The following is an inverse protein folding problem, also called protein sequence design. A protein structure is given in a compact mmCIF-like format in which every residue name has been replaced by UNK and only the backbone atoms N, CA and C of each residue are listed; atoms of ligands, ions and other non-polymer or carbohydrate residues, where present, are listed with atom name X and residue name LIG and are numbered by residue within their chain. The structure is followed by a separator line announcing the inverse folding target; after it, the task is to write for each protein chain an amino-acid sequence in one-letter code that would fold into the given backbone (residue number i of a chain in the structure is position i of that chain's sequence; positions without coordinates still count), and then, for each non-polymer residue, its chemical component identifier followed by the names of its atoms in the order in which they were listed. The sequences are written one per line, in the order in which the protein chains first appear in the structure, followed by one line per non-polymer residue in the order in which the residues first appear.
data_IF_139344183169
#
_entry.id   IF_139344183169
#
_cell.length_a   1.000
_cell.length_b   1.000
_cell.length_c   1.000
_cell.angle_alpha   90.00
_cell.angle_beta   90.00
_cell.angle_gamma   90.00
#
_symmetry.space_group_name_H-M   'P 1'
#
loop_
_entity.id
_entity.type
_entity.pdbx_description
1 polymer ?
#
# COMPACT_ATOMS: atom_id res chain seq x y z
N UNK A 1 -12.73 -14.40 -4.17
CA UNK A 1 -14.17 -14.09 -3.05
C UNK A 1 -13.77 -12.90 -2.76
N UNK A 2 -12.50 -12.41 -2.73
CA UNK A 2 -12.46 -10.79 -2.22
C UNK A 2 -13.14 -9.87 -3.07
N UNK A 3 -11.91 -10.15 -4.46
CA UNK A 3 -12.78 -9.53 -5.58
C UNK A 3 -13.84 -9.40 -5.53
N UNK A 4 -14.84 -10.06 -5.81
CA UNK A 4 -16.49 -9.90 -5.88
C UNK A 4 -16.92 -9.20 -4.55
N UNK A 5 -16.57 -9.49 -3.94
CA UNK A 5 -17.18 -8.71 -2.60
C UNK A 5 -16.72 -7.33 -2.49
N UNK A 6 -15.70 -7.12 -3.28
CA UNK A 6 -14.92 -5.64 -3.32
C UNK A 6 -15.76 -4.68 -3.89
N UNK A 7 -16.35 -5.47 -6.05
CA UNK A 7 -16.80 -5.03 -7.03
C UNK A 7 -18.23 -4.67 -6.22
N UNK A 8 -18.63 -5.50 -5.93
CA UNK A 8 -20.24 -5.46 -4.98
C UNK A 8 -19.88 -3.91 -4.63
N UNK A 9 -18.80 -3.38 -3.77
CA UNK A 9 -19.26 -2.21 -2.89
C UNK A 9 -18.54 -1.25 -3.66
N UNK A 10 -17.85 -1.59 -4.54
CA UNK A 10 -17.52 -0.45 -5.95
C UNK A 10 -18.41 -0.25 -6.35
N UNK A 11 -19.38 -0.84 -7.06
CA UNK A 11 -20.46 -0.63 -7.84
C UNK A 11 -21.17 0.26 -6.90
N UNK A 12 -21.42 -0.10 -5.38
CA UNK A 12 -22.48 0.59 -4.23
C UNK A 12 -21.69 2.21 -4.15
N UNK A 13 -20.59 2.34 -4.12
CA UNK A 13 -20.01 3.60 -3.76
C UNK A 13 -20.14 4.09 -5.54
N UNK A 14 -19.51 3.66 -6.62
CA UNK A 14 -20.46 4.36 -7.93
C UNK A 14 -21.70 4.91 -7.93
N UNK A 15 -22.48 3.86 -7.75
CA UNK A 15 -24.01 4.30 -7.79
C UNK A 15 -24.32 5.63 -6.85
N UNK A 16 -23.90 5.49 -5.43
CA UNK A 16 -23.87 6.52 -4.42
C UNK A 16 -23.10 7.90 -5.10
N UNK A 17 -21.98 7.61 -5.53
CA UNK A 17 -21.33 8.88 -6.23
C UNK A 17 -22.11 9.81 -7.17
N UNK A 18 -23.00 9.19 -7.93
CA UNK A 18 -23.88 9.35 -9.25
C UNK A 18 -25.69 9.90 -8.31
N UNK A 19 -25.95 9.23 -7.33
CA UNK A 19 -27.31 9.85 -6.77
C UNK A 19 -27.27 10.40 -5.57
N UNK A 20 -26.14 10.61 -4.55
CA UNK A 20 -26.35 11.37 -3.61
C UNK A 20 -27.31 11.08 -2.83
N UNK A 21 -28.10 9.96 -2.04
CA UNK A 21 -29.40 9.72 -1.38
C UNK A 21 -28.74 9.64 0.00
N UNK A 22 -29.72 9.76 0.89
CA UNK A 22 -29.41 9.15 2.12
C UNK A 22 -29.56 7.94 2.30
N UNK A 23 -30.78 7.33 1.52
CA UNK A 23 -31.01 5.59 1.26
C UNK A 23 -29.84 4.97 0.62
N UNK A 24 -28.98 5.43 -0.06
CA UNK A 24 -27.87 4.41 -0.90
C UNK A 24 -26.86 4.99 0.00
N UNK A 25 -26.38 5.87 1.03
CA UNK A 25 -25.53 6.05 1.59
C UNK A 25 -25.68 4.85 2.97
N UNK A 26 -27.14 4.56 3.53
CA UNK A 26 -27.41 3.45 4.59
C UNK A 26 -27.09 1.99 3.88
N UNK A 27 -27.70 2.22 2.94
CA UNK A 27 -27.57 0.84 2.30
C UNK A 27 -26.42 0.33 1.91
N UNK A 28 -25.59 1.07 0.92
CA UNK A 28 -23.91 1.24 1.26
C UNK A 28 -22.97 0.87 2.22
N UNK A 29 -23.70 1.15 3.28
CA UNK A 29 -22.70 1.03 4.95
C UNK A 29 -22.83 -0.41 5.29
N UNK A 30 -24.09 -0.36 5.17
CA UNK A 30 -24.82 -1.58 5.57
C UNK A 30 -24.09 -2.85 5.02
N UNK A 31 -23.87 -2.81 3.62
CA UNK A 31 -23.39 -3.78 2.84
C UNK A 31 -21.98 -4.07 3.22
N UNK A 32 -21.39 -2.57 3.03
CA UNK A 32 -19.89 -3.39 3.33
C UNK A 32 -19.43 -3.23 4.72
N UNK A 33 -20.39 -3.03 5.74
CA UNK A 33 -20.41 -3.80 6.91
C UNK A 33 -20.01 -5.21 6.57
N UNK A 34 -20.90 -5.77 6.65
CA UNK A 34 -21.49 -7.13 5.88
C UNK A 34 -20.34 -7.73 5.43
N UNK A 35 -19.99 -7.40 4.02
CA UNK A 35 -18.84 -8.00 3.26
C UNK A 35 -17.87 -7.72 4.32
N UNK A 36 -17.29 -6.50 5.57
CA UNK A 36 -16.36 -6.90 5.94
C UNK A 36 -16.20 -7.92 7.23
N UNK A 37 -17.69 -7.98 7.54
CA UNK A 37 -17.44 -9.45 8.56
C UNK A 37 -17.21 -10.85 8.05
N UNK A 38 -17.69 -11.03 6.89
CA UNK A 38 -17.51 -12.14 5.67
C UNK A 38 -16.23 -12.29 5.93
N UNK A 39 -15.23 -10.90 4.99
CA UNK A 39 -14.02 -11.16 4.85
C UNK A 39 -13.24 -11.44 5.89
N UNK A 40 -13.33 -10.73 7.00
CA UNK A 40 -12.38 -11.22 8.25
C UNK A 40 -12.57 -12.09 8.86
N UNK A 41 -13.64 -12.89 8.78
CA UNK A 41 -14.10 -14.40 9.43
C UNK A 41 -13.64 -15.26 8.60
N UNK A 42 -14.34 -15.34 7.40
CA UNK A 42 -14.57 -16.24 6.12
C UNK A 42 -13.22 -16.44 5.63
N UNK A 43 -12.14 -15.50 5.17
CA UNK A 43 -11.11 -15.62 4.59
C UNK A 43 -9.99 -16.34 5.30
N UNK A 44 -9.93 -16.55 6.61
CA UNK A 44 -8.95 -16.46 7.39
C UNK A 44 -9.07 -18.39 7.30
N UNK A 45 -10.47 -18.07 7.79
CA UNK A 45 -10.74 -19.51 7.79
C UNK A 45 -11.03 -20.29 6.07
N UNK A 46 -11.44 -19.69 5.01
CA UNK A 46 -11.14 -20.39 4.28
C UNK A 46 -9.74 -20.32 3.74
N UNK A 47 -8.75 -19.93 3.94
CA UNK A 47 -7.31 -20.00 4.06
C UNK A 47 -6.49 -21.45 4.53
N UNK A 48 -6.76 -21.53 5.93
CA UNK A 48 -6.66 -22.35 6.81
C UNK A 48 -7.01 -23.90 6.08
N UNK A 49 -8.27 -23.62 5.55
CA UNK A 49 -8.84 -24.93 5.33
C UNK A 49 -8.55 -25.21 3.50
N UNK A 50 -8.55 -24.40 2.79
CA UNK A 50 -8.29 -24.61 1.30
C UNK A 50 -6.56 -24.04 1.06
N UNK A 51 -5.74 -24.48 1.95
CA UNK A 51 -4.49 -24.31 1.76
C UNK A 51 -3.68 -24.97 0.20
N UNK A 52 -3.46 -23.73 -0.37
CA UNK A 52 -2.73 -23.88 -1.95
C UNK A 52 -1.31 -24.47 -1.86
N UNK A 53 -1.49 -25.41 -2.63
CA UNK A 53 0.62 -26.17 -2.94
C UNK A 53 1.13 -25.15 -4.24
N UNK A 54 -0.18 -24.57 -4.53
CA UNK A 54 0.33 -23.65 -5.99
C UNK A 54 1.33 -22.60 -6.02
N UNK A 55 2.93 -22.23 -6.60
CA UNK A 55 3.14 -21.40 -6.41
C UNK A 55 2.66 -19.97 -6.28
N UNK A 56 3.43 -19.25 -5.65
CA UNK A 56 2.24 -17.63 -4.83
C UNK A 56 3.17 -16.68 -5.61
N UNK A 57 4.54 -17.19 -6.59
CA UNK A 57 5.05 -16.37 -7.81
C UNK A 57 5.05 -16.70 -8.75
N UNK A 58 5.63 -16.26 -10.27
CA UNK A 58 5.36 -16.74 -11.23
C UNK A 58 6.59 -17.61 -11.71
N UNK A 59 6.43 -18.66 -12.34
CA UNK A 59 7.25 -19.70 -12.69
C UNK A 59 8.47 -19.44 -13.99
N UNK A 60 8.14 -18.39 -14.67
CA UNK A 60 9.07 -17.81 -15.97
C UNK A 60 9.47 -16.24 -15.72
N UNK A 61 10.32 -15.70 -16.17
CA UNK A 61 10.19 -14.66 -16.42
C UNK A 61 9.69 -13.85 -17.83
N UNK A 62 9.09 -12.62 -17.64
CA UNK A 62 7.95 -11.98 -18.03
C UNK A 62 9.09 -11.42 -19.04
N UNK A 63 9.99 -11.41 -20.08
CA UNK A 63 10.74 -10.29 -20.91
C UNK A 63 9.74 -9.06 -20.71
N UNK A 64 8.64 -9.08 -21.40
CA UNK A 64 8.21 -7.98 -21.75
C UNK A 64 7.57 -6.78 -20.40
N UNK A 65 7.69 -7.12 -19.40
CA UNK A 65 7.55 -5.98 -18.31
C UNK A 65 8.84 -6.31 -17.08
N UNK A 66 9.66 -5.11 -16.36
CA UNK A 66 10.80 -5.67 -15.51
C UNK A 66 10.40 -6.37 -14.29
N UNK A 67 11.34 -6.95 -13.81
CA UNK A 67 10.30 -8.09 -12.68
C UNK A 67 9.90 -7.29 -11.52
N UNK A 68 8.28 -7.77 -11.10
CA UNK A 68 7.57 -7.06 -10.54
C UNK A 68 7.78 -7.99 -9.08
N UNK A 69 8.30 -7.13 -8.02
CA UNK A 69 7.98 -7.37 -6.67
C UNK A 69 7.07 -7.04 -5.84
N UNK A 70 6.39 -7.87 -4.76
CA UNK A 70 5.75 -7.45 -4.19
C UNK A 70 6.59 -7.53 -2.38
N UNK A 71 6.05 -6.27 -2.22
CA UNK A 71 7.36 -5.98 -0.60
C UNK A 71 6.53 -5.69 0.36
N UNK A 72 6.72 -6.06 1.22
CA UNK A 72 6.38 -6.25 2.76
C UNK A 72 6.70 -5.62 3.85
N UNK A 73 6.97 -5.12 5.02
CA UNK A 73 7.48 -5.31 6.30
C UNK A 73 6.01 -5.74 7.21
N UNK A 74 6.93 -6.85 8.42
CA UNK A 74 6.26 -7.01 9.12
C UNK A 74 6.81 -6.43 10.87
N UNK A 75 5.91 -6.44 12.15
CA UNK A 75 7.07 -6.55 13.11
C UNK A 75 6.28 -7.48 14.25
N UNK A 76 6.92 -7.47 15.46
CA UNK A 76 6.44 -8.92 16.37
C UNK A 76 4.06 -9.16 16.99
N UNK A 77 4.19 -7.71 16.87
CA UNK A 77 2.69 -7.93 17.24
C UNK A 77 1.45 -8.42 16.54
N UNK A 78 1.96 -8.60 14.74
CA UNK A 78 1.08 -9.22 13.81
C UNK A 78 1.87 -9.75 13.11
N UNK A 79 3.19 -10.43 13.33
CA UNK A 79 3.94 -11.76 12.83
C UNK A 79 2.96 -13.12 12.84
N UNK A 80 1.82 -13.16 13.99
CA UNK A 80 1.06 -14.49 14.20
C UNK A 80 0.05 -14.14 12.96
N UNK A 81 -0.13 -13.48 12.40
CA UNK A 81 -1.86 -13.11 11.65
C UNK A 81 -0.99 -12.74 10.20
N UNK A 82 -0.02 -11.90 10.11
CA UNK A 82 0.62 -12.05 8.18
C UNK A 82 0.12 -13.11 7.29
N UNK A 83 0.43 -14.06 7.79
CA UNK A 83 0.37 -15.35 6.79
C UNK A 83 -0.76 -15.55 5.82
N UNK A 84 -2.15 -14.59 6.76
CA UNK A 84 -3.76 -14.41 6.14
C UNK A 84 -3.22 -13.61 4.82
N UNK A 85 -2.26 -12.44 4.63
CA UNK A 85 -2.24 -11.48 4.22
C UNK A 85 -1.08 -11.72 3.16
N UNK A 86 -0.09 -12.20 3.05
CA UNK A 86 1.06 -13.24 2.58
C UNK A 86 -0.09 -14.59 1.58
N UNK A 87 -1.13 -14.80 1.93
CA UNK A 87 -1.95 -15.93 0.97
C UNK A 87 -2.65 -15.04 -0.04
N UNK A 88 -3.01 -13.85 0.43
CA UNK A 88 -3.68 -12.97 -0.85
C UNK A 88 -2.53 -12.33 -1.77
N UNK A 89 -1.47 -12.08 -1.18
CA UNK A 89 -0.54 -11.89 -2.24
C UNK A 89 0.28 -13.06 -3.27
N UNK A 90 0.09 -14.76 -2.57
CA UNK A 90 0.14 -15.28 -3.23
C UNK A 90 -0.71 -15.97 -4.38
N UNK A 91 -2.22 -14.87 -4.58
CA UNK A 91 -3.46 -15.39 -4.70
C UNK A 91 -3.39 -14.90 -5.79
N UNK A 92 -2.65 -14.03 -6.02
CA UNK A 92 -3.28 -12.95 -7.13
C UNK A 92 -2.40 -13.88 -8.85
N UNK A 93 -3.77 -13.25 -9.35
CA UNK A 93 -3.95 -13.86 -10.73
C UNK A 93 -3.25 -13.43 -11.93
N UNK A 94 -2.23 -12.50 -11.86
CA UNK A 94 -1.46 -12.14 -12.36
C UNK A 94 0.37 -12.12 -11.21
N UNK A 95 0.76 -13.18 -11.51
CA UNK A 95 1.78 -13.56 -10.19
C UNK A 95 3.01 -12.68 -9.94
N UNK A 96 3.31 -12.31 -9.05
CA UNK A 96 4.47 -11.43 -9.08
C UNK A 96 5.85 -12.47 -9.18
N UNK A 97 7.35 -11.85 -9.73
CA UNK A 97 7.97 -12.56 -9.62
C UNK A 97 9.26 -12.80 -8.09
N UNK A 98 8.67 -12.12 -7.45
CA UNK A 98 9.14 -11.99 -5.94
C UNK A 98 8.17 -11.15 -4.70
N UNK A 99 7.82 -11.88 -3.75
CA UNK A 99 7.42 -11.67 -2.64
C UNK A 99 8.29 -11.64 -1.69
N UNK A 100 8.61 -10.41 -0.81
CA UNK A 100 9.37 -10.40 0.12
C UNK A 100 9.25 -9.64 1.35
N UNK A 101 8.90 -10.42 2.63
CA UNK A 101 9.09 -9.82 3.86
C UNK A 101 9.81 -9.19 4.61
N UNK A 102 9.91 -8.18 4.53
CA UNK A 102 11.18 -7.72 5.45
C UNK A 102 11.02 -7.60 7.01
N UNK A 103 11.69 -8.33 7.92
CA UNK A 103 11.69 -7.88 9.42
C UNK A 103 13.20 -7.37 9.92
N UNK A 104 12.72 -6.43 10.54
CA UNK A 104 14.09 -5.86 11.72
C UNK A 104 14.59 -6.69 12.52
N UNK A 105 16.20 -7.37 12.25
CA UNK A 105 16.84 -7.64 13.04
C UNK A 105 16.81 -7.75 14.88
N UNK A 106 16.60 -6.74 15.09
CA UNK A 106 16.43 -6.08 16.27
C UNK A 106 14.96 -6.15 16.97
N UNK A 107 14.20 -6.25 16.06
CA UNK A 107 12.40 -7.07 16.64
C UNK A 107 12.84 -8.65 16.22
N UNK A 108 13.74 -9.27 15.63
CA UNK A 108 13.26 -10.91 15.61
C UNK A 108 15.30 -11.42 15.91
N UNK A 109 15.45 -11.10 17.21
CA UNK A 109 17.06 -11.54 16.91
C UNK A 109 17.33 -13.31 16.85
N UNK A 110 16.87 -14.08 16.93
CA UNK A 110 16.95 -15.13 16.60
C UNK A 110 16.60 -15.48 14.93
N UNK A 111 16.32 -15.08 14.20
CA UNK A 111 15.76 -14.83 12.89
C UNK A 111 14.40 -15.55 12.52
N UNK A 112 14.48 -16.74 12.21
CA UNK A 112 13.62 -17.76 11.35
C UNK A 112 12.92 -18.68 12.68
N UNK A 113 13.29 -18.71 13.54
CA UNK A 113 12.90 -19.57 14.63
C UNK A 113 12.28 -18.81 16.07
N UNK A 114 11.81 -17.46 15.59
CA UNK A 114 10.82 -17.03 16.73
C UNK A 114 9.67 -16.60 15.36
N UNK A 115 9.98 -17.39 14.17
CA UNK A 115 8.30 -17.29 13.28
C UNK A 115 7.49 -18.21 13.20
N UNK A 116 6.25 -17.89 13.08
CA UNK A 116 5.34 -18.95 13.32
C UNK A 116 5.48 -19.79 11.88
N UNK A 117 5.04 -21.39 11.97
CA UNK A 117 5.24 -22.63 11.21
C UNK A 117 4.74 -21.94 10.22
N UNK A 118 3.14 -21.23 10.20
CA UNK A 118 2.81 -20.99 8.82
C UNK A 118 3.51 -20.23 8.02
N UNK A 119 3.93 -18.72 8.71
CA UNK A 119 4.56 -18.07 7.87
C UNK A 119 5.78 -18.97 6.92
N UNK A 120 6.79 -19.27 8.01
CA UNK A 120 7.78 -20.23 7.38
C UNK A 120 7.55 -21.23 6.49
N UNK A 121 6.25 -22.05 6.49
CA UNK A 121 5.94 -22.72 5.41
C UNK A 121 5.37 -22.18 4.38
N UNK A 122 5.04 -20.96 4.02
CA UNK A 122 5.00 -20.24 2.85
C UNK A 122 6.14 -19.72 1.74
N UNK A 123 7.44 -20.29 2.06
CA UNK A 123 8.69 -20.04 1.72
C UNK A 123 8.60 -21.24 0.48
N UNK A 124 7.94 -22.25 0.89
CA UNK A 124 7.62 -23.70 -0.02
C UNK A 124 7.07 -23.01 -1.48
N UNK A 125 6.93 -21.86 -0.92
CA UNK A 125 5.57 -21.19 -2.67
C UNK A 125 6.11 -19.84 -2.87
N UNK A 126 7.36 -19.67 -2.53
CA UNK A 126 8.12 -18.36 -3.16
C UNK A 126 8.08 -16.80 -2.21
N UNK A 127 7.25 -17.20 -0.86
CA UNK A 127 7.94 -16.38 -0.06
C UNK A 127 9.26 -15.47 0.49
N UNK A 128 9.79 -14.98 -0.26
CA UNK A 128 11.29 -14.41 0.80
C UNK A 128 11.57 -13.90 1.86
N UNK A 129 12.28 -14.31 3.26
CA UNK A 129 12.05 -13.97 4.12
C UNK A 129 13.56 -12.90 4.66
N UNK A 130 13.70 -11.68 4.88
CA UNK A 130 14.78 -11.00 5.30
C UNK A 130 14.62 -10.66 5.74
N UNK A 131 16.46 -9.93 6.67
CA UNK A 131 15.95 -9.30 8.14
C UNK A 131 17.29 -8.50 7.66
N UNK A 132 16.75 -7.06 8.00
CA UNK A 132 17.71 -5.62 7.45
C UNK A 132 17.61 -5.01 9.40
N UNK A 133 18.07 -3.99 9.27
CA UNK A 133 17.62 -2.45 10.17
C UNK A 133 16.61 -2.04 10.10
N UNK A 134 16.28 -1.44 11.62
CA UNK A 134 14.75 -1.02 11.78
C UNK A 134 15.02 -0.03 11.41
N UNK A 135 13.95 0.36 10.36
CA UNK A 135 13.10 1.37 9.64
C UNK A 135 12.01 2.28 9.75
N UNK A 136 10.89 1.12 10.79
CA UNK A 136 9.41 1.17 10.84
C UNK A 136 9.10 0.47 8.80
N UNK A 137 7.94 1.35 8.90
CA UNK A 137 7.28 0.53 7.42
C UNK A 137 8.13 1.05 6.38
N UNK A 138 9.38 1.68 6.29
CA UNK A 138 9.98 1.79 5.31
C UNK A 138 10.75 0.66 4.46
N UNK A 139 11.57 -0.44 5.62
CA UNK A 139 11.64 -1.26 5.30
C UNK A 139 11.17 -1.80 3.80
N UNK A 140 9.71 -2.09 3.32
CA UNK A 140 9.31 -2.36 2.79
C UNK A 140 9.60 -1.84 1.15
N UNK A 141 9.79 -0.87 1.27
CA UNK A 141 10.42 -0.13 -0.24
C UNK A 141 12.14 -0.01 -0.38
N UNK A 142 12.65 0.73 0.75
CA UNK A 142 14.03 0.89 0.88
C UNK A 142 15.04 0.05 0.64
N UNK A 143 14.82 -1.36 1.39
CA UNK A 143 15.72 -2.58 0.88
C UNK A 143 15.57 -3.09 -0.28
N UNK A 144 13.99 -3.19 -0.78
CA UNK A 144 13.77 -3.77 -2.15
C UNK A 144 13.98 -3.35 -3.30
N UNK A 145 14.29 -1.92 -2.85
CA UNK A 145 14.68 -0.86 -4.30
C UNK A 145 16.29 -0.87 -4.29
N UNK A 146 16.35 -1.09 -3.63
CA UNK A 146 18.10 -0.37 -3.00
C UNK A 146 18.04 -1.66 -4.00
N UNK A 147 18.24 -3.25 -3.32
CA UNK A 147 18.64 -4.38 -3.94
C UNK A 147 18.04 -4.55 -5.53
N UNK A 148 17.33 -4.34 -5.46
CA UNK A 148 16.42 -4.48 -6.89
C UNK A 148 16.01 -3.09 -7.99
N UNK A 149 17.20 -2.02 -8.55
CA UNK A 149 17.09 -0.82 -8.88
C UNK A 149 15.76 -0.72 -10.07
N UNK A 150 16.07 -1.88 -10.73
CA UNK A 150 15.28 -2.11 -12.01
C UNK A 150 14.30 -2.67 -12.18
N UNK A 151 14.01 -2.95 -11.06
CA UNK A 151 12.39 -4.14 -10.57
C UNK A 151 11.37 -2.93 -10.40
N UNK A 152 10.15 -3.65 -10.78
CA UNK A 152 8.52 -2.64 -10.67
C UNK A 152 8.32 -3.50 -9.20
N UNK A 153 8.34 -2.41 -7.75
CA UNK A 153 8.01 -2.51 -6.78
C UNK A 153 6.53 -2.64 -6.33
N UNK A 154 5.88 -3.72 -5.96
CA UNK A 154 4.23 -3.00 -5.33
C UNK A 154 4.64 -3.06 -3.78
N UNK A 155 4.08 -2.36 -3.29
CA UNK A 155 3.97 -2.18 -1.70
C UNK A 155 2.81 -2.69 -1.19
N UNK A 156 2.71 -3.91 0.19
CA UNK A 156 1.83 -4.22 0.75
C UNK A 156 2.05 -3.99 2.58
N UNK A 157 0.89 -3.69 2.94
CA UNK A 157 0.45 -3.89 4.36
C UNK A 157 0.61 -5.27 5.29
N UNK A 158 0.99 -5.87 6.11
CA UNK A 158 0.82 -6.28 6.80
C UNK A 158 -0.57 -7.33 7.43
N UNK A 159 -1.31 -5.89 7.48
CA UNK A 159 -2.49 -6.49 7.81
C UNK A 159 -4.00 -6.18 7.33
N UNK A 160 -3.55 -5.73 5.14
CA UNK A 160 -4.68 -5.64 3.91
C UNK A 160 -4.96 -7.24 3.84
N UNK A 161 -6.28 -7.30 3.32
CA UNK A 161 -6.62 -8.13 2.37
C UNK A 161 -6.89 -7.82 0.88
N UNK A 162 -5.74 -8.29 0.00
CA UNK A 162 -5.42 -7.94 -1.00
C UNK A 162 -6.75 -8.62 -2.21
N UNK A 163 -7.44 -7.99 -3.24
CA UNK A 163 -7.86 -8.54 -4.14
C UNK A 163 -7.06 -9.35 -4.90
N UNK A 164 -7.51 -10.77 -5.28
CA UNK A 164 -6.72 -11.37 -6.29
C UNK A 164 -6.16 -11.33 -7.53
N UNK A 165 -6.70 -9.84 -8.01
CA UNK A 165 -6.68 -9.14 -9.25
C UNK A 165 -5.93 -7.84 -8.96
N UNK A 166 -5.28 -7.31 -7.93
CA UNK A 166 -4.59 -5.97 -7.95
C UNK A 166 -3.71 -5.96 -8.71
N UNK A 167 -2.63 -6.92 -8.62
CA UNK A 167 -1.37 -7.04 -9.22
C UNK A 167 -2.02 -6.67 -10.89
N UNK A 168 -2.21 -7.52 -11.72
CA UNK A 168 -3.33 -7.06 -12.88
C UNK A 168 -3.75 -5.79 -13.17
N UNK A 169 -4.41 -5.39 -12.07
CA UNK A 169 -4.82 -3.75 -12.33
C UNK A 169 -4.03 -2.61 -12.07
N UNK A 170 -2.89 -3.00 -10.96
CA UNK A 170 -1.90 -2.14 -11.13
C UNK A 170 -1.17 -2.24 -12.31
N UNK A 171 -0.50 -3.10 -13.16
CA UNK A 171 0.19 -3.44 -14.01
C UNK A 171 -0.37 -2.91 -15.47
N UNK A 172 -1.63 -2.87 -15.66
CA UNK A 172 -2.31 -2.44 -16.96
C UNK A 172 -2.32 -1.16 -16.18
N UNK A 173 -2.61 -0.11 -15.81
CA UNK A 173 -2.28 1.07 -15.67
C UNK A 173 -0.76 1.46 -15.68
N UNK A 174 0.02 1.04 -14.91
CA UNK A 174 1.36 1.11 -15.54
C UNK A 174 1.74 1.39 -17.39
N UNK A 175 1.18 -0.02 -17.55
CA UNK A 175 1.38 0.29 -19.20
C UNK A 175 0.96 1.53 -19.83
N UNK A 176 -0.41 1.97 -19.27
CA UNK A 176 -0.74 2.98 -19.50
C UNK A 176 -0.03 4.37 -19.53
N UNK A 177 0.78 4.44 -18.18
CA UNK A 177 1.82 5.67 -17.79
C UNK A 177 2.90 4.64 -17.27
N UNK A 178 3.71 4.71 -18.02
CA UNK A 178 5.10 3.59 -17.20
C UNK A 178 5.96 4.92 -16.07
N UNK A 179 5.84 6.63 -16.88
CA UNK A 179 6.69 6.96 -15.92
C UNK A 179 5.56 7.70 -14.65
N UNK A 180 4.30 6.80 -13.56
CA UNK A 180 3.78 7.46 -13.17
C UNK A 180 3.72 5.96 -12.08
N UNK A 181 3.49 6.46 -10.72
CA UNK A 181 3.23 5.37 -9.54
C UNK A 181 1.83 5.56 -9.55
N UNK A 182 1.18 3.96 -9.46
CA UNK A 182 -0.04 3.35 -9.79
C UNK A 182 -0.73 3.29 -8.17
N UNK A 183 -1.63 3.88 -7.63
CA UNK A 183 -1.80 3.63 -6.50
C UNK A 183 -3.07 2.98 -6.47
N UNK A 184 -3.64 1.92 -5.72
CA UNK A 184 -4.93 1.42 -5.41
C UNK A 184 -5.62 2.49 -4.53
N UNK A 185 -5.39 2.98 -3.53
CA UNK A 185 -5.77 3.93 -2.61
C UNK A 185 -4.81 5.13 -2.63
N UNK A 186 -5.34 6.84 -2.86
CA UNK A 186 -4.62 7.36 -2.72
C UNK A 186 -5.39 8.59 -2.12
N UNK A 187 -5.25 10.24 -1.81
CA UNK A 187 -6.16 10.86 -1.19
C UNK A 187 -5.34 11.95 -2.09
N UNK A 188 -6.35 13.26 -2.58
CA UNK A 188 -5.88 13.99 -2.86
C UNK A 188 -5.30 15.63 -1.98
N UNK A 189 -4.69 16.37 -2.26
CA UNK A 189 -3.57 16.95 -1.41
C UNK A 189 -4.56 18.02 -1.32
N UNK A 190 -5.15 18.92 -0.32
CA UNK A 190 -6.36 20.25 -0.47
C UNK A 190 -5.15 21.05 0.03
N UNK A 191 -5.88 22.29 -0.34
CA UNK A 191 -5.24 23.61 0.53
C UNK A 191 -5.97 24.41 1.11
N UNK A 192 -5.85 25.07 2.10
CA UNK A 192 -6.34 26.60 2.38
C UNK A 192 -5.71 27.85 2.05
N UNK A 193 -6.03 28.42 1.01
CA UNK A 193 -5.23 29.86 0.75
C UNK A 193 -4.35 29.00 -0.23
N UNK A 194 -2.76 29.29 -0.08
CA UNK A 194 -1.88 29.05 -0.41
C UNK A 194 -1.26 27.54 0.54
N UNK A 195 -1.59 27.53 1.41
CA UNK A 195 -1.17 26.28 2.11
C UNK A 195 -1.60 25.23 2.18
N UNK A 196 -0.72 24.08 1.95
CA UNK A 196 -1.35 22.66 2.25
C UNK A 196 -2.52 22.65 3.63
N UNK A 197 -3.53 22.19 3.44
CA UNK A 197 -4.48 21.60 4.48
C UNK A 197 -4.03 20.77 5.33
N UNK A 198 -4.24 20.53 6.42
CA UNK A 198 -4.41 19.60 7.82
C UNK A 198 -4.72 18.10 6.76
N UNK A 199 -3.82 16.92 6.48
CA UNK A 199 -4.13 15.78 6.73
C UNK A 199 -5.56 15.09 6.48
N UNK A 200 -6.48 15.67 7.46
CA UNK A 200 -7.51 15.12 7.84
C UNK A 200 -8.62 15.75 6.40
N UNK A 201 -8.13 17.15 6.52
CA UNK A 201 -9.00 17.61 5.46
C UNK A 201 -8.34 17.30 3.64
N UNK A 202 -8.01 16.32 4.17
CA UNK A 202 -7.33 15.89 2.23
C UNK A 202 -8.62 15.30 1.55
N UNK A 203 -9.11 15.17 0.30
CA UNK A 203 -9.76 14.49 -0.29
C UNK A 203 -9.95 12.62 0.14
N UNK A 204 -10.49 11.99 1.37
CA UNK A 204 -10.01 10.47 1.11
C UNK A 204 -10.46 9.96 0.21
N UNK A 205 -9.27 8.74 -0.20
CA UNK A 205 -9.49 7.95 -1.49
C UNK A 205 -9.89 8.45 -2.79
N UNK A 206 -9.63 10.21 -2.63
CA UNK A 206 -9.93 10.75 -4.46
C UNK A 206 -10.16 10.68 -5.27
N UNK A 207 -11.94 10.30 -4.86
CA UNK A 207 -13.33 9.39 -5.50
C UNK A 207 -13.02 10.13 -6.67
N UNK A 208 -13.14 9.64 -7.91
CA UNK A 208 -13.37 9.93 -9.28
C UNK A 208 -11.64 10.48 -10.19
N UNK A 209 -11.07 10.64 -9.34
CA UNK A 209 -9.52 11.00 -9.43
C UNK A 209 -8.78 9.53 -10.25
N UNK A 210 -8.65 9.58 -11.71
CA UNK A 210 -8.30 8.84 -12.13
C UNK A 210 -7.10 9.43 -13.37
N UNK A 211 -6.72 10.43 -13.90
CA UNK A 211 -5.58 11.02 -14.62
C UNK A 211 -4.34 11.14 -13.71
N UNK A 212 -2.89 11.15 -13.93
CA UNK A 212 -2.14 11.54 -13.30
C UNK A 212 -1.53 13.01 -13.05
N UNK A 213 -1.66 13.30 -11.39
CA UNK A 213 -1.74 14.41 -10.80
C UNK A 213 -0.34 14.40 -9.78
N UNK A 214 0.41 15.15 -9.38
CA UNK A 214 1.00 15.70 -8.47
C UNK A 214 0.49 15.72 -7.08
N UNK A 215 -0.83 16.18 -7.58
CA UNK A 215 -1.55 16.04 -6.32
C UNK A 215 -2.10 15.05 -5.24
N UNK A 216 -2.21 14.19 -6.05
CA UNK A 216 -2.50 12.39 -5.73
C UNK A 216 -1.29 12.00 -4.98
N UNK A 217 -1.92 11.38 -3.45
CA UNK A 217 -0.86 11.22 -2.33
C UNK A 217 -1.31 9.88 -2.26
N UNK A 218 -0.08 8.55 -2.67
CA UNK A 218 -0.64 7.41 -2.76
C UNK A 218 -0.48 6.95 -1.31
N UNK A 219 -1.40 6.10 -0.59
CA UNK A 219 -0.92 5.30 0.54
C UNK A 219 -0.36 4.19 0.25
N UNK A 220 0.91 4.05 0.72
CA UNK A 220 1.94 2.98 0.15
C UNK A 220 1.04 1.12 0.52
N UNK A 221 0.61 1.18 1.38
CA UNK A 221 0.48 0.77 2.00
C UNK A 221 -0.64 -0.07 1.36
N UNK A 222 -1.82 0.71 0.43
CA UNK A 222 -2.64 0.22 0.18
C UNK A 222 -2.46 -0.69 -1.17
N UNK A 223 -1.25 -1.52 -1.61
CA UNK A 223 -1.12 -1.57 -2.78
C UNK A 223 -0.53 -0.91 -3.88
N UNK A 224 0.04 -0.41 -3.82
CA UNK A 224 0.87 1.02 -4.69
C UNK A 224 1.95 0.63 -5.14
N UNK A 225 2.31 0.53 -6.84
CA UNK A 225 3.03 0.11 -7.85
C UNK A 225 4.11 1.26 -7.94
N UNK A 226 5.22 1.22 -7.95
CA UNK A 226 6.52 2.18 -8.11
C UNK A 226 6.89 1.57 -9.60
N UNK A 227 7.43 1.87 -10.74
CA UNK A 227 8.48 1.66 -11.77
C UNK A 227 9.81 2.21 -11.24
N UNK A 228 10.56 1.14 -12.04
CA UNK A 228 12.10 1.75 -11.52
C UNK A 228 12.04 3.50 -11.94
N UNK A 229 13.77 3.81 -10.95
CA UNK A 229 13.78 5.13 -11.00
C UNK A 229 12.72 5.93 -10.84
N UNK A 230 11.93 5.90 -10.35
CA UNK A 230 10.66 7.38 -9.98
C UNK A 230 10.69 8.27 -8.93
N UNK A 231 11.65 7.56 -7.97
CA UNK A 231 12.23 8.63 -6.76
C UNK A 231 13.19 9.84 -7.43
N UNK A 232 13.54 10.90 -6.48
CA UNK A 232 14.36 11.58 -6.12
C UNK A 232 16.05 10.63 -5.33
N UNK A 233 17.06 11.04 -5.78
CA UNK A 233 17.87 10.02 -5.04
C UNK A 233 18.14 10.18 -3.35
N UNK A 234 17.11 11.22 -3.05
CA UNK A 234 17.37 10.75 -1.68
C UNK A 234 16.33 10.06 -0.69
N UNK A 235 15.41 9.54 -1.66
CA UNK A 235 14.48 8.14 -1.06
C UNK A 235 15.40 7.11 -0.42
N UNK A 236 16.58 6.96 -0.36
CA UNK A 236 17.59 6.23 0.27
C UNK A 236 18.39 6.80 0.90
N UNK A 237 18.01 8.24 1.93
CA UNK A 237 18.89 8.83 2.63
C UNK A 237 17.99 8.01 4.21
N UNK A 238 19.29 7.50 5.03
CA UNK A 238 18.38 7.08 5.86
C UNK A 238 18.28 7.43 7.12
N UNK A 239 19.35 8.47 7.41
CA UNK A 239 19.37 9.85 8.28
C UNK A 239 18.38 10.81 8.09
N UNK A 240 17.75 11.03 6.85
CA UNK A 240 17.08 12.42 6.72
C UNK A 240 15.44 10.99 6.91
N UNK A 241 15.57 10.36 6.41
CA UNK A 241 14.19 9.13 6.58
C UNK A 241 13.94 9.21 8.15
N UNK A 242 14.96 8.82 9.43
CA UNK A 242 14.74 8.63 10.63
C UNK A 242 14.79 10.15 10.99
N UNK A 243 14.91 11.15 10.58
CA UNK A 243 14.72 12.66 11.19
C UNK A 243 13.68 13.22 11.19
N UNK A 244 13.07 13.34 9.83
CA UNK A 244 12.02 14.04 9.04
C UNK A 244 10.57 13.16 9.36
N UNK A 245 10.42 12.00 8.79
CA UNK A 245 9.43 11.10 8.47
C UNK A 245 9.73 10.04 8.69
N UNK A 246 9.94 9.11 9.93
CA UNK A 246 10.13 7.65 10.75
C UNK A 246 8.67 7.07 10.53
N UNK A 247 7.90 7.68 10.92
CA UNK A 247 6.54 7.06 10.86
C UNK A 247 5.36 7.22 9.49
N UNK A 248 6.06 8.28 8.79
CA UNK A 248 5.10 8.14 7.67
C UNK A 248 5.41 7.76 6.09
N UNK A 249 6.05 7.07 5.83
CA UNK A 249 6.39 6.33 4.66
C UNK A 249 6.07 6.90 3.35
N UNK A 250 4.22 7.10 3.32
CA UNK A 250 3.48 7.57 2.73
C UNK A 250 4.17 9.36 1.88
N UNK A 251 4.15 9.96 3.15
CA UNK A 251 4.20 11.07 3.21
C UNK A 251 5.91 11.50 2.42
N UNK A 252 7.10 10.91 3.28
CA UNK A 252 8.21 10.41 2.35
C UNK A 252 8.40 10.05 1.12
N UNK A 253 7.91 9.42 0.62
CA UNK A 253 7.85 8.77 -0.17
C UNK A 253 7.00 9.66 -1.40
N UNK A 254 6.02 10.53 -1.18
CA UNK A 254 5.27 11.33 -1.70
C UNK A 254 5.77 12.80 -1.90
N UNK A 255 7.02 13.07 -1.06
CA UNK A 255 7.86 14.50 -1.16
C UNK A 255 8.74 14.05 -2.03
N UNK A 256 9.26 12.44 -2.04
CA UNK A 256 10.42 12.17 -2.85
C UNK A 256 10.07 12.32 -4.42
N UNK A 257 8.67 11.88 -4.86
CA UNK A 257 8.14 12.03 -5.84
C UNK A 257 8.07 13.43 -6.59
N UNK A 258 8.05 14.05 -5.56
CA UNK A 258 7.53 15.45 -5.87
C UNK A 258 8.84 16.43 -6.49
N UNK A 259 9.77 15.83 -5.70
CA UNK A 259 11.34 16.31 -6.32
C UNK A 259 11.84 15.72 -7.82
N UNK A 260 11.28 14.56 -8.09
CA UNK A 260 11.60 14.26 -9.22
C UNK A 260 10.76 14.41 -10.64
N UNK A 261 9.52 15.04 -9.97
CA UNK A 261 8.48 15.67 -10.97
C UNK A 261 7.20 13.90 -11.12
N UNK A 262 7.31 13.52 -10.29
CA UNK A 262 6.75 12.33 -10.97
C UNK A 262 5.00 12.31 -10.45
N UNK A 263 4.60 12.15 -11.37
CA UNK A 263 2.95 11.81 -11.37
C UNK A 263 2.48 11.01 -10.54
N UNK A 264 1.36 10.38 -10.09
CA UNK A 264 0.90 9.65 -9.10
C UNK A 264 -1.16 9.45 -9.72
N UNK A 265 -1.36 7.77 -10.24
CA UNK A 265 -2.50 7.90 -10.79
C UNK A 265 -3.00 6.70 -9.97
N UNK A 266 -4.46 6.64 -10.13
CA UNK A 266 -5.02 5.69 -9.35
C UNK A 266 -5.24 4.67 -10.41
N UNK A 267 -5.46 3.24 -9.80
CA UNK A 267 -5.31 2.31 -10.63
C UNK A 267 -6.89 1.62 -10.77
N UNK A 268 -7.84 2.21 -10.07
CA UNK A 268 -9.43 2.81 -10.17
C UNK A 268 -9.64 4.26 -9.93
N UNK A 269 -10.64 4.50 -10.58
CA UNK A 269 -11.10 6.00 -10.41
C UNK A 269 -11.91 5.83 -9.01
N UNK A 270 -12.90 4.88 -9.02
CA UNK A 270 -13.27 4.09 -8.00
C UNK A 270 -13.22 2.80 -7.68
N UNK A 271 -12.93 2.86 -6.25
CA UNK A 271 -12.34 1.78 -5.55
C UNK A 271 -12.66 1.61 -4.34
N UNK A 272 -13.47 0.42 -4.01
CA UNK A 272 -13.61 0.13 -2.38
C UNK A 272 -12.86 0.46 -1.70
N UNK A 273 -13.23 0.75 0.00
CA UNK A 273 -12.33 1.05 0.91
C UNK A 273 -11.68 -0.02 0.96
N UNK A 274 -10.20 -0.32 1.64
CA UNK A 274 -9.67 -1.12 2.12
C UNK A 274 -9.99 -2.03 3.12
N UNK A 275 -10.43 -3.59 3.17
CA UNK A 275 -10.66 -4.69 4.24
C UNK A 275 -9.39 -5.27 4.73
N UNK A 276 -9.05 -4.54 6.08
CA UNK A 276 -8.02 -5.11 7.14
C UNK A 276 -8.59 -5.96 8.25
N UNK A 277 -6.99 -6.97 8.58
CA UNK A 277 -7.61 -7.84 9.22
C UNK A 277 -8.05 -7.32 10.71
N UNK A 278 -8.20 -8.18 11.47
CA UNK A 278 -9.05 -8.02 12.84
C UNK A 278 -8.53 -7.40 13.82
N UNK A 279 -8.34 -6.46 14.56
CA UNK A 279 -7.33 -5.93 15.46
C UNK A 279 -6.20 -4.78 14.63
N UNK A 280 -6.35 -4.54 13.28
CA UNK A 280 -5.17 -3.60 12.32
C UNK A 280 -5.21 -2.50 13.16
N UNK A 281 -6.65 -1.85 14.05
CA UNK A 281 -6.48 -0.74 14.62
C UNK A 281 -5.62 -0.42 15.53
N UNK A 282 -5.66 -1.65 16.49
CA UNK A 282 -5.37 -1.19 17.82
C UNK A 282 -3.74 -1.68 18.26
N UNK A 283 -2.86 -1.76 16.68
CA UNK A 283 -1.74 -1.44 16.74
C UNK A 283 -0.91 -0.97 15.80
N UNK A 284 -1.76 -0.37 14.61
CA UNK A 284 -1.06 0.29 13.97
C UNK A 284 -1.06 1.97 14.11
N UNK A 285 0.29 2.12 13.36
CA UNK A 285 0.64 3.69 13.49
C UNK A 285 -0.53 4.71 13.08
N UNK A 286 -1.13 4.23 12.19
CA UNK A 286 -1.99 5.62 11.49
C UNK A 286 -3.05 5.94 12.72
N UNK A 287 -3.46 5.45 13.84
CA UNK A 287 -3.88 6.17 15.15
C UNK A 287 -3.10 7.27 15.62
N UNK A 288 -1.83 7.29 15.81
CA UNK A 288 -0.68 7.73 16.26
C UNK A 288 -0.95 9.06 15.34
N UNK A 289 -0.23 8.42 13.71
CA UNK A 289 -0.23 9.70 12.76
C UNK A 289 -1.51 10.30 12.72
N UNK A 290 -2.52 10.17 12.32
CA UNK A 290 -3.85 11.13 11.96
C UNK A 290 -4.04 11.58 13.39
N UNK A 291 -4.12 11.00 14.37
CA UNK A 291 -4.89 11.91 15.74
C UNK A 291 -4.21 12.41 16.74
N UNK A 292 -3.00 12.47 16.54
CA UNK A 292 -1.97 13.23 17.15
C UNK A 292 -1.31 14.13 15.81
N UNK A 293 -1.70 13.95 14.52
CA UNK A 293 -0.95 15.23 13.47
C UNK A 293 -0.02 15.01 13.12
N UNK A 294 0.91 13.66 13.36
CA UNK A 294 2.04 13.50 13.07
C UNK A 294 2.07 13.63 11.69
N UNK A 295 1.30 13.11 10.76
CA UNK A 295 1.60 13.30 9.37
C UNK A 295 1.87 14.66 8.78
N UNK A 296 1.00 15.29 9.51
CA UNK A 296 1.55 16.85 9.00
C UNK A 296 2.34 17.88 9.66
N UNK A 297 3.22 17.46 10.58
CA UNK A 297 4.27 17.55 11.15
C UNK A 297 5.37 17.11 10.45
N UNK A 298 5.61 15.59 9.91
CA UNK A 298 6.75 14.97 9.13
C UNK A 298 6.32 15.61 7.72
N UNK A 299 5.28 16.15 7.13
CA UNK A 299 5.03 16.47 5.78
C UNK A 299 5.86 18.09 5.90
N UNK A 300 5.55 18.54 6.94
CA UNK A 300 6.16 20.25 7.20
C UNK A 300 7.66 20.05 6.96
N UNK A 301 8.24 19.02 8.01
CA UNK A 301 9.68 18.94 8.30
C UNK A 301 10.30 18.65 6.85
N UNK A 302 9.50 17.82 6.18
CA UNK A 302 10.49 17.06 4.86
C UNK A 302 10.37 18.66 4.07
N UNK A 303 8.75 18.97 3.77
CA UNK A 303 8.67 20.33 2.88
C UNK A 303 9.43 21.15 2.89
N UNK A 304 10.03 21.25 4.37
CA UNK A 304 10.99 22.73 4.65
C UNK A 304 12.50 22.70 4.48
N UNK A 305 12.64 21.02 4.64
CA UNK A 305 13.93 20.71 4.63
C UNK A 305 14.52 20.36 2.89
N UNK A 306 13.10 20.29 2.25
CA UNK A 306 13.64 20.03 0.32
C UNK A 306 13.31 21.68 -0.17
N UNK A 307 12.78 22.26 0.42
CA UNK A 307 12.18 23.62 -0.30
C UNK A 307 10.76 22.97 -0.96
N UNK A 308 10.15 21.80 -0.73
CA UNK A 308 8.42 21.31 -1.19
C UNK A 308 7.73 22.31 -1.60
N UNK A 309 7.51 22.95 -2.51
CA UNK A 309 5.76 23.82 -2.40
C UNK A 309 5.10 22.70 -3.00
N UNK A 310 3.61 22.46 -2.39
CA UNK A 310 2.94 21.85 -3.53
C UNK A 310 1.66 22.89 -3.85
N UNK A 311 1.85 24.11 -3.71
CA UNK A 311 0.74 25.22 -4.34
C UNK A 311 1.20 25.22 -5.75
N UNK A 312 2.29 25.00 -6.15
CA UNK A 312 2.51 25.16 -7.53
C UNK A 312 2.07 24.33 -7.98
N UNK A 313 1.25 23.70 -7.65
CA UNK A 313 0.54 22.31 -8.23
C UNK A 313 -0.69 22.56 -8.46
N UNK A 314 -1.28 23.72 -8.00
CA UNK A 314 -2.89 24.53 -7.51
C UNK A 314 -3.50 24.06 -9.17
N UNK A 315 -4.45 23.78 -9.55
CA UNK A 315 -5.24 24.11 -10.87
C UNK A 315 -5.38 25.35 -10.74
N UNK A 316 -4.78 26.46 -11.52
CA UNK A 316 -5.10 27.85 -11.16
C UNK A 316 -6.16 28.02 -12.53
#
# INVERSE_FOLDING_TARGET
MIWQLQEINTALLRYRYLHNSIITKTISKIIYSLCKVVIRVGMPLYYKYSKSEKSGIANEINNALPPIIISLTSFPARINTIWIVIETLMRQSLKPNRIILWLATEQFPNGLSELPAKVISLQKRGLEIRFCDDLLSHKKYYYTMLENPDSIVITADDDIFYSENMVSLLVKQYQKYPNCVIANRAHKITFIGNEVAPYSKWIKFALGEGNPSMLLAPTTGGGCLFPPHVFHKEVFNKDAIRKLAPLADDIWLKCMLVLNGVKVVKSKPILSEIITLKGASRTGLAKQNVDNKLNDTQLMKVMESYNIDFSNYMDK
#
